data_IF_179959597221
#
_entry.id   IF_179959597221
#
_cell.length_a   1.000
_cell.length_b   1.000
_cell.length_c   1.000
_cell.angle_alpha   90.00
_cell.angle_beta   90.00
_cell.angle_gamma   90.00
#
_symmetry.space_group_name_H-M   'P 1'
#
loop_
_entity.id
_entity.type
_entity.pdbx_description
1 polymer ?
#
# COMPACT_ATOMS: atom_id res chain seq x y z
N UNK A 1 2.74 -5.79 3.24
CA UNK A 1 1.84 -4.67 3.07
C UNK A 1 0.38 -4.69 3.71
N UNK A 2 -0.06 -3.51 4.49
CA UNK A 2 -1.43 -3.59 5.03
C UNK A 2 -2.56 -3.41 4.13
N UNK A 3 -1.90 -2.32 3.30
CA UNK A 3 -3.22 -1.85 2.27
C UNK A 3 -2.86 -1.83 1.34
N UNK A 4 -3.26 -2.09 -0.16
CA UNK A 4 -2.96 -2.12 -1.73
C UNK A 4 -3.63 -0.67 -1.98
N UNK A 5 -2.75 -0.12 -2.91
CA UNK A 5 -2.91 1.04 -3.65
C UNK A 5 -2.78 0.48 -5.25
N UNK A 6 -3.54 0.86 -6.06
CA UNK A 6 -4.12 0.22 -7.00
C UNK A 6 -3.40 1.35 -8.56
N UNK A 7 -2.89 1.47 -8.83
CA UNK A 7 -2.64 2.73 -9.65
C UNK A 7 -2.73 2.33 -11.21
N UNK A 8 -4.00 3.49 -12.06
CA UNK A 8 -4.18 2.91 -12.82
C UNK A 8 -4.32 4.57 -13.87
N UNK A 9 -4.32 4.41 -15.51
CA UNK A 9 -4.25 5.78 -15.96
C UNK A 9 -5.45 6.37 -16.79
N UNK A 10 -5.37 7.16 -16.32
CA UNK A 10 -6.95 8.22 -17.16
C UNK A 10 -6.97 8.27 -18.30
N UNK A 11 -5.90 7.43 -19.36
CA UNK A 11 -5.84 7.39 -20.84
C UNK A 11 -5.90 5.44 -20.71
N UNK A 12 -5.68 4.87 -20.22
CA UNK A 12 -5.57 3.33 -20.41
C UNK A 12 -6.73 2.59 -19.88
N UNK A 13 -7.74 3.46 -18.76
CA UNK A 13 -9.05 2.51 -18.16
C UNK A 13 -8.24 0.90 -17.69
N UNK A 14 -8.85 0.18 -17.35
CA UNK A 14 -8.74 -1.14 -16.17
C UNK A 14 -8.50 -2.00 -17.00
N UNK A 15 -7.09 -2.25 -16.78
CA UNK A 15 -5.85 -2.73 -17.56
C UNK A 15 -6.15 -4.27 -17.26
N UNK A 16 -5.52 -5.27 -17.62
CA UNK A 16 -5.79 -6.63 -17.08
C UNK A 16 -4.63 -7.05 -15.84
N UNK A 17 -3.62 -5.83 -15.81
CA UNK A 17 -2.76 -5.39 -14.83
C UNK A 17 -3.78 -5.17 -13.15
N UNK A 18 -4.47 -4.29 -13.55
CA UNK A 18 -5.61 -3.92 -12.37
C UNK A 18 -5.98 -4.89 -12.28
N UNK A 19 -6.72 -5.38 -12.92
CA UNK A 19 -7.69 -6.68 -12.47
C UNK A 19 -7.03 -7.86 -11.63
N UNK A 20 -5.86 -8.01 -12.32
CA UNK A 20 -4.95 -9.04 -11.56
C UNK A 20 -4.07 -8.37 -9.92
N UNK A 21 -4.14 -7.45 -10.14
CA UNK A 21 -3.40 -6.69 -8.55
C UNK A 21 -4.74 -6.33 -7.76
N UNK A 22 -6.58 -6.37 -8.15
CA UNK A 22 -7.24 -6.39 -7.06
C UNK A 22 -7.27 -8.11 -6.85
N UNK A 23 -7.17 -8.93 -7.60
CA UNK A 23 -7.73 -10.40 -7.45
C UNK A 23 -6.39 -10.52 -5.94
N UNK A 24 -5.11 -10.60 -6.13
CA UNK A 24 -4.87 -10.41 -5.25
C UNK A 24 -4.44 -9.57 -3.92
N UNK A 25 -4.82 -8.39 -4.17
CA UNK A 25 -5.18 -7.74 -2.63
C UNK A 25 -6.70 -8.54 -2.46
N UNK A 26 -7.28 -8.90 -3.08
CA UNK A 26 -8.82 -9.00 -2.05
C UNK A 26 -8.73 -10.71 -1.76
N UNK A 27 -7.88 -10.87 -2.44
CA UNK A 27 -7.29 -12.67 -2.01
C UNK A 27 -6.56 -12.60 -0.46
N UNK A 28 -5.70 -11.59 -0.58
CA UNK A 28 -5.11 -11.49 0.46
C UNK A 28 -5.82 -10.36 1.74
N UNK A 29 -7.11 -9.77 1.21
CA UNK A 29 -8.16 -9.63 2.87
C UNK A 29 -7.16 -7.99 2.63
N UNK A 30 -6.97 -7.24 1.92
CA UNK A 30 -6.52 -6.18 2.23
C UNK A 30 -7.24 -4.93 1.77
N UNK A 31 -7.22 -4.03 2.28
CA UNK A 31 -7.89 -2.75 2.07
C UNK A 31 -7.33 -1.97 0.77
N UNK A 32 -8.01 -1.37 -0.19
CA UNK A 32 -7.76 -1.33 -1.95
C UNK A 32 -8.34 -0.06 -2.25
N UNK A 33 -7.25 1.17 -2.16
CA UNK A 33 -7.49 2.45 -2.97
C UNK A 33 -6.63 2.57 -4.34
N UNK A 34 -7.91 3.11 -5.11
CA UNK A 34 -7.65 3.39 -6.65
C UNK A 34 -6.84 4.41 -6.76
N UNK A 35 -5.89 4.72 -7.71
CA UNK A 35 -5.48 6.02 -7.71
C UNK A 35 -5.45 6.21 -9.48
N UNK A 36 -6.26 7.08 -10.18
CA UNK A 36 -6.22 7.53 -11.46
C UNK A 36 -5.31 7.79 -11.48
N UNK A 37 -4.08 7.69 -12.53
CA UNK A 37 -3.00 8.54 -12.18
C UNK A 37 -2.81 9.37 -14.07
N UNK A 38 -1.93 10.32 -14.42
CA UNK A 38 -1.94 10.38 -15.73
C UNK A 38 -2.77 11.63 -16.15
N UNK A 39 -3.72 12.01 -14.89
CA UNK A 39 -4.90 12.90 -15.53
C UNK A 39 -4.30 14.27 -16.36
N UNK A 40 -3.07 14.45 -16.86
CA UNK A 40 -2.44 15.63 -17.60
C UNK A 40 -2.23 14.78 -18.77
N UNK A 41 -2.35 13.89 -19.04
CA UNK A 41 -1.73 13.60 -20.25
C UNK A 41 -3.50 14.39 -20.90
N UNK A 42 -3.21 14.03 -22.39
CA UNK A 42 -4.14 14.39 -23.98
C UNK A 42 -5.11 14.31 -23.83
N UNK A 43 -4.72 12.40 -23.70
CA UNK A 43 -5.91 11.63 -24.23
C UNK A 43 -6.41 11.42 -23.01
N UNK A 44 -6.37 11.93 -21.76
CA UNK A 44 -7.03 11.55 -20.49
C UNK A 44 -8.28 11.49 -20.27
N UNK A 45 -9.30 10.58 -20.02
CA UNK A 45 -10.50 10.48 -19.73
C UNK A 45 -11.02 9.97 -18.91
N UNK A 46 -11.09 10.49 -17.63
CA UNK A 46 -11.16 10.46 -15.99
C UNK A 46 -12.95 9.81 -15.95
N UNK A 47 -13.78 10.48 -16.56
CA UNK A 47 -15.30 9.90 -15.94
C UNK A 47 -15.77 8.47 -16.65
N UNK A 48 -14.77 8.35 -17.71
CA UNK A 48 -15.20 6.86 -18.16
C UNK A 48 -14.22 5.52 -17.88
N UNK A 49 -12.87 6.12 -17.28
CA UNK A 49 -11.95 5.35 -16.32
C UNK A 49 -12.95 5.55 -15.08
N UNK A 50 -13.30 6.32 -14.34
CA UNK A 50 -13.53 5.52 -13.38
C UNK A 50 -15.26 4.80 -13.56
N UNK A 51 -16.06 5.02 -14.32
CA UNK A 51 -17.19 4.32 -14.78
C UNK A 51 -16.68 3.10 -15.07
N UNK A 52 -15.74 2.46 -16.15
CA UNK A 52 -15.19 0.96 -16.05
C UNK A 52 -14.50 0.32 -14.60
N UNK A 53 -13.94 1.14 -13.61
CA UNK A 53 -13.79 0.97 -12.27
C UNK A 53 -14.79 0.55 -11.71
N UNK A 54 -16.17 1.02 -11.76
CA UNK A 54 -17.45 0.51 -11.13
C UNK A 54 -17.93 -0.39 -11.82
N UNK A 55 -17.94 -0.77 -13.30
CA UNK A 55 -18.02 -1.73 -14.17
C UNK A 55 -17.58 -2.88 -13.61
N UNK A 56 -16.21 -2.91 -13.35
CA UNK A 56 -15.77 -4.02 -13.13
C UNK A 56 -15.66 -4.41 -11.65
N UNK A 57 -15.18 -3.30 -10.66
CA UNK A 57 -15.02 -3.83 -9.18
C UNK A 57 -16.15 -3.77 -8.61
N UNK A 58 -17.27 -2.85 -9.06
CA UNK A 58 -18.58 -2.90 -8.33
C UNK A 58 -18.61 -1.67 -8.05
N UNK A 59 -20.01 -1.27 -6.95
CA UNK A 59 -20.69 0.25 -6.57
C UNK A 59 -19.67 0.72 -5.31
N UNK A 60 -18.80 -0.60 -4.96
CA UNK A 60 -17.53 0.15 -3.83
C UNK A 60 -16.82 1.24 -3.78
N UNK A 61 -16.20 1.32 -5.38
CA UNK A 61 -15.32 2.26 -5.90
C UNK A 61 -16.21 3.61 -6.02
N UNK A 62 -15.65 4.12 -4.81
CA UNK A 62 -16.22 5.88 -4.12
C UNK A 62 -15.66 6.93 -4.69
N UNK A 63 -15.65 8.15 -5.22
CA UNK A 63 -14.67 9.62 -4.92
C UNK A 63 -14.81 9.94 -4.46
N UNK A 64 -13.13 9.89 -3.87
CA UNK A 64 -12.70 10.80 -3.23
C UNK A 64 -12.33 12.28 -3.33
N UNK A 65 -11.50 11.87 -4.72
CA UNK A 65 -11.27 13.21 -5.59
C UNK A 65 -11.50 12.87 -7.18
N UNK A 66 -11.95 14.51 -7.61
CA UNK A 66 -11.91 14.18 -9.41
C UNK A 66 -11.39 15.56 -9.92
N UNK A 67 -10.86 15.01 -10.99
CA UNK A 67 -10.58 16.54 -11.70
C UNK A 67 -11.19 16.91 -12.69
N UNK A 68 -10.70 19.11 -12.12
CA UNK A 68 -12.16 19.55 -13.18
C UNK A 68 -11.79 19.58 -14.52
N UNK A 69 -10.40 19.61 -14.78
CA UNK A 69 -9.56 19.62 -15.94
C UNK A 69 -9.03 18.70 -16.65
N UNK A 70 -9.30 17.82 -16.69
CA UNK A 70 -8.59 16.14 -17.30
C UNK A 70 -7.89 16.67 -18.94
N UNK A 71 -6.85 16.14 -18.89
CA UNK A 71 -5.88 16.70 -19.86
C UNK A 71 -4.73 17.33 -20.16
N UNK A 72 -3.90 18.23 -21.04
CA UNK A 72 -3.09 18.53 -21.29
C UNK A 72 -3.16 19.91 -19.68
N UNK A 73 -4.46 20.72 -19.82
CA UNK A 73 -4.31 21.66 -18.40
C UNK A 73 -5.11 21.34 -17.44
N UNK A 74 -4.94 19.99 -16.87
CA UNK A 74 -4.86 19.16 -15.54
C UNK A 74 -4.08 20.25 -15.11
N UNK A 75 -4.73 21.03 -13.99
CA UNK A 75 -4.68 21.71 -12.79
C UNK A 75 -5.03 22.01 -11.57
N UNK A 76 -6.29 21.18 -11.64
CA UNK A 76 -7.08 21.28 -10.33
C UNK A 76 -8.34 20.26 -10.19
N UNK A 77 -8.53 19.62 -9.07
CA UNK A 77 -9.24 18.96 -8.65
C UNK A 77 -9.97 19.24 -7.43
N UNK A 78 -11.24 18.64 -6.72
CA UNK A 78 -12.08 18.72 -6.24
C UNK A 78 -11.85 17.74 -4.92
N UNK A 79 -11.22 18.07 -3.95
CA UNK A 79 -11.77 16.88 -2.59
C UNK A 79 -12.61 17.00 -2.11
N UNK A 80 -13.43 16.08 -1.93
CA UNK A 80 -14.94 15.80 -1.38
C UNK A 80 -14.80 15.67 -0.24
N UNK A 81 -13.89 15.09 0.68
CA UNK A 81 -13.77 15.01 1.96
C UNK A 81 -13.28 16.48 2.76
N UNK A 82 -12.79 16.83 2.04
CA UNK A 82 -11.90 18.49 2.79
C UNK A 82 -13.10 19.55 2.40
N UNK A 83 -14.04 19.30 1.48
CA UNK A 83 -14.89 19.74 0.49
C UNK A 83 -14.00 21.11 0.00
N UNK A 84 -12.95 21.25 -0.75
CA UNK A 84 -12.35 22.13 -1.46
C UNK A 84 -11.94 21.96 -2.93
N UNK A 85 -12.03 23.15 -3.71
CA UNK A 85 -11.23 22.67 -4.64
C UNK A 85 -9.44 23.08 -4.51
N UNK A 86 -8.82 21.81 -5.28
CA UNK A 86 -7.47 22.02 -4.78
C UNK A 86 -6.75 22.73 -6.12
N UNK A 87 -6.16 23.60 -6.36
CA UNK A 87 -5.53 24.24 -7.65
C UNK A 87 -3.77 24.05 -7.70
N UNK A 88 -3.43 23.97 -8.71
CA UNK A 88 -1.95 23.77 -8.92
C UNK A 88 -1.30 24.70 -9.43
N UNK A 89 0.05 25.25 -9.75
CA UNK A 89 0.86 25.63 -10.76
C UNK A 89 1.43 24.77 -11.01
N UNK A 90 1.72 25.31 -12.54
CA UNK A 90 1.94 24.58 -13.64
C UNK A 90 3.60 23.81 -13.25
N UNK A 91 3.90 23.72 -12.43
CA UNK A 91 5.38 23.16 -11.62
C UNK A 91 4.93 22.52 -10.37
N UNK A 92 3.27 22.39 -10.48
CA UNK A 92 2.76 21.54 -9.59
C UNK A 92 3.51 21.56 -7.33
N UNK A 93 3.79 20.62 -7.23
CA UNK A 93 3.80 20.36 -5.86
C UNK A 93 2.76 20.59 -4.61
N UNK A 94 2.45 21.56 -3.74
CA UNK A 94 1.50 22.35 -2.81
C UNK A 94 0.43 22.96 -3.45
N UNK A 95 -0.83 22.61 -3.20
CA UNK A 95 -1.76 23.32 -4.07
C UNK A 95 -2.45 24.26 -3.25
N UNK A 96 -2.93 25.42 -3.96
CA UNK A 96 -4.08 26.65 -3.08
C UNK A 96 -5.36 26.03 -3.02
N UNK A 97 -5.53 25.68 -1.93
CA UNK A 97 -6.95 25.47 -1.57
C UNK A 97 -7.86 26.65 -1.68
N UNK A 98 -9.02 26.37 -2.67
CA UNK A 98 -10.20 27.29 -3.01
C UNK A 98 -11.84 26.40 -2.77
N UNK A 99 -12.43 27.63 -2.44
CA UNK A 99 -13.89 26.78 -2.73
C UNK A 99 -14.50 26.16 -3.65
N UNK A 100 -15.18 25.73 -3.17
CA UNK A 100 -16.17 24.93 -4.48
C UNK A 100 -16.52 25.94 -5.77
N UNK A 101 -16.56 25.49 -6.95
CA UNK A 101 -17.23 26.26 -7.63
C UNK A 101 -18.96 25.94 -7.86
N UNK A 102 -19.53 27.00 -7.96
CA UNK A 102 -21.28 26.58 -7.90
C UNK A 102 -21.68 25.55 -8.80
N UNK A 103 -20.88 25.47 -9.95
CA UNK A 103 -21.36 24.23 -10.87
C UNK A 103 -21.07 22.89 -10.88
N UNK A 104 -19.94 22.82 -9.36
CA UNK A 104 -19.84 21.73 -9.10
C UNK A 104 -20.47 21.43 -7.32
N UNK A 105 -20.60 22.17 -7.16
CA UNK A 105 -21.68 21.90 -5.82
C UNK A 105 -22.67 20.82 -5.82
N UNK A 106 -23.26 20.75 -6.76
CA UNK A 106 -25.12 19.61 -6.66
C UNK A 106 -23.55 17.82 -6.81
N UNK A 107 -22.77 18.00 -7.44
CA UNK A 107 -21.94 16.83 -7.56
C UNK A 107 -21.26 16.44 -6.18
N UNK A 108 -20.97 17.56 -6.03
CA UNK A 108 -20.24 17.06 -4.65
C UNK A 108 -21.19 16.91 -3.64
N UNK A 109 -22.07 17.59 -3.47
CA UNK A 109 -23.05 17.14 -2.70
C UNK A 109 -23.21 16.11 -2.82
N UNK A 110 -24.24 15.18 -3.98
CA UNK A 110 -24.32 13.56 -4.29
C UNK A 110 -22.96 12.99 -3.68
N UNK A 111 -21.68 13.25 -3.79
CA UNK A 111 -21.11 11.99 -3.64
C UNK A 111 -20.64 12.12 -2.34
N UNK A 112 -20.90 13.19 -1.61
CA UNK A 112 -20.89 13.47 -0.10
C UNK A 112 -22.01 12.93 0.76
N UNK A 113 -23.17 12.64 0.28
CA UNK A 113 -24.08 11.60 0.65
C UNK A 113 -23.88 10.42 0.53
N UNK A 114 -23.26 9.63 -0.72
CA UNK A 114 -22.63 8.40 -0.64
C UNK A 114 -21.54 8.15 0.39
N UNK A 115 -20.69 8.77 0.75
CA UNK A 115 -19.51 9.14 1.94
C UNK A 115 -20.66 8.92 3.26
N UNK A 116 -21.36 9.95 3.24
CA UNK A 116 -21.84 9.50 4.32
C UNK A 116 -22.81 8.50 4.96
N UNK A 117 -23.82 7.86 4.15
CA UNK A 117 -23.87 6.62 4.03
C UNK A 117 -22.70 5.25 4.06
N UNK A 118 -22.10 5.19 3.34
CA UNK A 118 -20.86 4.31 3.63
C UNK A 118 -20.49 4.52 5.20
N UNK A 119 -19.70 5.37 5.84
CA UNK A 119 -19.88 6.24 7.12
C UNK A 119 -21.08 5.45 8.17
N UNK A 120 -22.05 5.58 7.84
CA UNK A 120 -23.32 5.14 8.89
C UNK A 120 -23.12 3.62 8.41
N UNK A 121 -22.85 2.88 7.68
CA UNK A 121 -22.86 1.52 7.33
C UNK A 121 -21.64 1.12 8.61
N UNK A 122 -21.10 1.57 8.89
CA UNK A 122 -19.57 1.27 9.60
C UNK A 122 -20.19 0.69 11.04
N UNK A 123 -20.99 1.43 11.53
CA UNK A 123 -21.64 0.75 13.58
C UNK A 123 -22.32 1.13 13.15
N UNK A 124 -23.94 0.80 14.10
CA UNK A 124 -24.83 0.99 14.55
C UNK A 124 -24.96 2.50 15.26
N UNK A 125 -23.95 3.26 15.71
CA UNK A 125 -24.27 3.99 17.14
C UNK A 125 -24.10 5.07 15.59
N UNK A 126 -23.01 5.16 14.38
CA UNK A 126 -22.71 6.09 13.54
C UNK A 126 -23.95 6.04 12.90
N UNK A 127 -24.65 4.79 12.45
CA UNK A 127 -26.12 4.78 11.87
C UNK A 127 -26.79 5.34 12.55
N UNK A 128 -27.56 5.28 13.71
CA UNK A 128 -28.62 5.74 14.45
C UNK A 128 -28.17 7.36 14.78
N UNK A 129 -27.33 8.00 14.64
CA UNK A 129 -26.54 9.48 14.61
C UNK A 129 -27.26 10.12 13.37
N UNK A 130 -27.20 9.58 12.13
CA UNK A 130 -27.14 10.04 10.80
C UNK A 130 -28.64 9.98 10.75
N UNK A 131 -29.46 8.46 11.19
CA UNK A 131 -31.14 9.04 10.73
C UNK A 131 -31.70 9.75 11.82
N UNK A 132 -31.32 10.16 12.91
CA UNK A 132 -31.63 11.00 13.80
C UNK A 132 -31.27 12.50 13.30
N UNK A 133 -30.24 12.95 12.44
CA UNK A 133 -29.48 14.37 12.50
C UNK A 133 -29.79 14.74 11.07
N UNK A 134 -29.59 13.09 10.38
CA UNK A 134 -29.10 13.83 8.41
C UNK A 134 -27.81 13.63 8.05
N UNK A 135 -26.70 13.98 8.90
CA UNK A 135 -25.60 14.43 8.92
C UNK A 135 -24.82 13.92 10.41
N UNK A 136 -23.45 13.65 9.39
CA UNK A 136 -22.22 13.03 10.41
C UNK A 136 -21.52 14.44 10.66
N UNK A 137 -20.76 14.85 12.27
CA UNK A 137 -19.60 15.39 12.32
C UNK A 137 -18.46 14.94 11.68
N UNK A 138 -17.72 15.45 10.81
CA UNK A 138 -16.40 15.37 10.10
C UNK A 138 -15.81 13.94 10.69
N UNK A 139 -15.02 14.38 12.08
CA UNK A 139 -14.73 13.12 12.83
C UNK A 139 -15.23 11.93 12.86
N UNK A 140 -17.12 11.91 12.84
CA UNK A 140 -17.35 10.58 12.74
C UNK A 140 -17.75 10.09 11.62
N UNK A 141 -17.85 10.75 10.43
CA UNK A 141 -17.58 11.11 9.21
C UNK A 141 -15.96 9.94 8.26
N UNK A 142 -15.28 10.80 9.37
CA UNK A 142 -13.84 9.72 9.16
C UNK A 142 -13.56 8.62 9.83
N UNK A 143 -13.83 8.23 10.73
CA UNK A 143 -14.32 7.08 11.65
C UNK A 143 -14.64 6.09 11.00
N UNK A 144 -15.97 6.28 10.62
CA UNK A 144 -17.06 5.65 10.00
C UNK A 144 -16.07 4.98 8.64
N UNK A 145 -15.51 6.18 7.53
CA UNK A 145 -14.74 5.70 6.19
C UNK A 145 -13.73 4.83 6.64
N UNK A 146 -12.62 4.92 8.26
CA UNK A 146 -11.42 4.42 8.08
C UNK A 146 -12.10 2.66 8.32
N UNK A 147 -13.15 2.66 9.23
CA UNK A 147 -13.75 1.55 9.24
C UNK A 147 -13.88 0.88 8.18
N UNK A 148 -14.95 1.17 7.60
CA UNK A 148 -15.15 0.86 6.31
C UNK A 148 -14.35 0.60 5.13
N UNK A 149 -13.68 1.18 4.97
CA UNK A 149 -12.26 1.27 3.83
C UNK A 149 -11.46 -0.13 4.63
N UNK A 150 -11.20 -0.23 6.22
CA UNK A 150 -10.18 -1.25 6.82
C UNK A 150 -10.97 -2.58 6.53
N UNK A 151 -12.10 -2.83 6.26
CA UNK A 151 -12.59 -4.15 5.94
C UNK A 151 -13.11 -4.71 4.56
N UNK A 152 -12.30 -3.56 3.81
CA UNK A 152 -12.83 -3.90 2.29
C UNK A 152 -14.19 -3.33 1.79
N UNK A 153 -14.87 -2.90 2.29
CA UNK A 153 -15.78 -2.49 1.96
C UNK A 153 -16.18 -1.52 0.95
N UNK A 154 -15.44 -0.61 1.09
CA UNK A 154 -15.29 0.53 0.15
C UNK A 154 -14.04 0.38 -0.40
N UNK A 155 -13.99 0.93 -1.76
CA UNK A 155 -13.42 1.49 -2.14
C UNK A 155 -12.28 3.09 -2.79
N UNK A 156 -11.79 3.48 -2.18
CA UNK A 156 -11.58 5.25 -2.60
C UNK A 156 -11.01 5.63 -4.00
N UNK A 157 -11.47 6.43 -4.63
CA UNK A 157 -10.50 6.47 -5.89
C UNK A 157 -10.31 8.10 -5.72
N UNK A 158 -8.78 8.51 -6.15
CA UNK A 158 -8.14 9.37 -5.99
C UNK A 158 -7.55 9.87 -7.60
N UNK A 159 -7.68 11.26 -7.90
CA UNK A 159 -6.94 11.58 -9.39
C UNK A 159 -5.55 11.88 -9.09
N UNK A 160 -4.74 11.74 -9.94
CA UNK A 160 -3.19 12.56 -9.78
C UNK A 160 -2.88 13.23 -11.42
N UNK A 161 -1.68 13.46 -11.20
CA UNK A 161 -0.45 13.26 -12.15
C UNK A 161 1.34 13.44 -11.56
N UNK A 162 1.24 12.14 -11.73
CA UNK A 162 2.93 11.65 -10.61
C UNK A 162 3.48 12.89 -11.80
N UNK A 163 3.50 12.92 -12.91
CA UNK A 163 4.52 13.50 -13.59
C UNK A 163 5.03 15.09 -13.36
N UNK A 164 3.47 15.57 -13.06
CA UNK A 164 3.55 16.95 -12.60
C UNK A 164 3.50 17.57 -11.13
N UNK A 165 3.48 16.29 -10.27
CA UNK A 165 3.92 16.29 -8.97
C UNK A 165 2.31 16.91 -8.39
N UNK A 166 1.10 16.82 -9.20
CA UNK A 166 -0.09 17.31 -9.01
C UNK A 166 -1.11 16.25 -8.05
N UNK A 167 -1.74 16.80 -7.01
CA UNK A 167 -2.48 15.62 -6.42
C UNK A 167 -1.85 14.36 -5.70
N UNK A 168 -0.34 14.45 -5.33
CA UNK A 168 0.71 13.49 -4.77
C UNK A 168 0.83 13.93 -3.15
N UNK A 169 0.95 14.74 -2.98
CA UNK A 169 0.69 15.24 -1.53
C UNK A 169 -0.41 14.82 -0.74
N UNK A 170 -1.55 15.55 -1.27
CA UNK A 170 -3.04 15.11 -0.96
C UNK A 170 -2.99 13.62 -1.08
N UNK A 171 -2.62 12.72 -1.98
CA UNK A 171 -2.61 11.07 -1.73
C UNK A 171 -1.99 10.73 -0.65
N UNK A 172 -0.48 11.48 -0.11
CA UNK A 172 0.18 10.90 1.12
C UNK A 172 -0.72 11.49 2.42
N UNK A 173 -1.37 12.78 2.46
CA UNK A 173 -2.22 13.05 3.62
C UNK A 173 -3.52 11.97 3.59
N UNK A 174 -4.04 11.56 2.46
CA UNK A 174 -5.77 10.42 2.30
C UNK A 174 -4.63 8.91 3.04
N UNK A 175 -3.59 8.58 2.34
CA UNK A 175 -2.39 7.49 3.38
C UNK A 175 -3.08 7.59 4.80
N UNK A 176 -2.16 8.49 5.05
CA UNK A 176 -1.85 8.93 6.57
C UNK A 176 -2.94 8.93 7.07
N UNK A 177 -4.18 9.52 6.96
CA UNK A 177 -5.20 9.11 7.38
C UNK A 177 -6.62 8.31 7.31
N UNK A 178 -6.55 7.62 6.01
CA UNK A 178 -7.35 6.47 5.93
C UNK A 178 -6.50 5.04 6.08
N UNK A 179 -5.48 4.91 6.21
CA UNK A 179 -5.38 3.35 6.13
C UNK A 179 -4.61 2.96 7.60
N UNK A 180 -5.47 1.31 7.54
CA UNK A 180 -5.08 1.13 9.04
C UNK A 180 -3.48 1.20 9.48
N UNK A 181 -3.44 1.80 10.81
CA UNK A 181 -1.68 1.70 11.74
C UNK A 181 -1.41 0.04 11.23
N UNK A 182 -0.07 -0.25 11.86
CA UNK A 182 0.49 -1.27 11.94
C UNK A 182 -0.56 -2.06 13.63
N UNK A 183 -1.13 -1.37 14.18
CA UNK A 183 -1.18 -1.75 15.34
C UNK A 183 -3.36 -1.98 15.11
N UNK A 184 -3.55 -1.44 13.95
CA UNK A 184 -4.77 -1.69 14.17
C UNK A 184 -4.95 -3.00 12.91
N UNK A 185 -3.84 -3.05 12.04
CA UNK A 185 -3.94 -3.84 10.66
C UNK A 185 -4.45 -5.48 10.99
N UNK A 186 -4.96 -6.37 10.45
CA UNK A 186 -4.46 -7.68 10.56
C UNK A 186 -3.72 -8.19 11.07
N UNK A 187 -3.75 -9.12 12.19
CA UNK A 187 -2.36 -9.98 13.02
C UNK A 187 -1.76 -10.80 11.56
N UNK A 188 -0.42 -10.70 11.73
CA UNK A 188 0.16 -12.22 11.00
C UNK A 188 -0.13 -12.97 11.84
N UNK A 189 -0.01 -14.30 10.73
CA UNK A 189 -0.33 -15.22 11.51
C UNK A 189 1.06 -16.14 11.51
N UNK A 190 1.49 -17.22 12.40
CA UNK A 190 2.76 -18.28 12.12
C UNK A 190 1.53 -19.07 11.35
N UNK A 191 2.87 -20.21 11.56
CA UNK A 191 2.24 -21.65 10.66
C UNK A 191 1.72 -22.41 12.09
N UNK A 192 1.47 -21.90 13.01
CA UNK A 192 0.66 -23.07 13.84
C UNK A 192 -0.81 -22.14 14.39
N UNK A 193 -0.63 -20.75 13.79
CA UNK A 193 -1.93 -20.04 13.52
C UNK A 193 -2.01 -18.76 14.50
N UNK A 194 -0.83 -18.70 15.08
CA UNK A 194 -1.25 -17.99 16.23
C UNK A 194 -1.00 -16.65 15.77
N UNK A 195 -1.48 -15.52 16.73
CA UNK A 195 -1.56 -14.19 15.93
C UNK A 195 -0.55 -13.64 16.86
N UNK A 196 0.83 -12.52 15.82
CA UNK A 196 1.84 -11.81 16.55
C UNK A 196 1.24 -10.84 16.66
N UNK A 197 1.56 -10.02 17.91
CA UNK A 197 1.18 -8.76 17.47
C UNK A 197 2.30 -7.60 17.27
N UNK A 198 2.34 -6.49 16.95
CA UNK A 198 3.33 -5.40 16.58
C UNK A 198 3.98 -4.80 18.03
N UNK A 199 4.42 -5.73 18.42
CA UNK A 199 5.01 -4.93 20.03
C UNK A 199 6.44 -4.81 19.81
N UNK A 200 7.02 -3.65 19.56
CA UNK A 200 8.53 -3.20 19.80
C UNK A 200 9.07 -3.73 20.81
N UNK A 201 8.29 -3.82 22.45
CA UNK A 201 9.14 -4.58 23.16
C UNK A 201 9.15 -6.11 23.66
N UNK A 202 8.61 -6.36 22.55
CA UNK A 202 8.56 -7.80 22.54
C UNK A 202 10.05 -8.54 21.84
N UNK A 203 10.43 -10.02 22.09
CA UNK A 203 11.67 -10.52 21.59
C UNK A 203 11.18 -10.64 19.69
N UNK A 204 12.39 -10.12 19.01
CA UNK A 204 12.50 -9.93 17.37
C UNK A 204 11.87 -11.24 17.17
N UNK A 205 10.80 -10.79 16.14
CA UNK A 205 10.69 -11.37 14.86
C UNK A 205 10.81 -10.86 13.78
N UNK A 206 11.47 -11.07 12.47
CA UNK A 206 11.28 -10.54 11.41
C UNK A 206 11.27 -11.96 10.28
N UNK A 207 10.64 -11.03 8.94
CA UNK A 207 10.02 -12.27 7.92
C UNK A 207 11.03 -11.30 6.24
N UNK A 208 12.05 -12.59 6.25
CA UNK A 208 12.55 -11.70 4.84
C UNK A 208 11.66 -12.10 3.61
N UNK A 209 10.69 -11.21 3.07
CA UNK A 209 10.37 -10.98 2.21
C UNK A 209 10.80 -10.98 0.34
N UNK A 210 11.77 -10.39 0.55
CA UNK A 210 12.34 -10.52 -1.00
C UNK A 210 13.88 -10.27 -0.51
N UNK A 211 14.69 -11.21 -1.55
CA UNK A 211 15.99 -11.20 -1.13
C UNK A 211 16.44 -10.55 -3.01
N UNK A 212 17.07 -10.18 -2.90
CA UNK A 212 18.12 -9.34 -4.61
C UNK A 212 19.55 -9.39 -4.10
N UNK A 213 20.11 -9.66 -5.44
CA UNK A 213 21.63 -9.37 -5.97
C UNK A 213 21.75 -8.27 -6.18
N UNK A 214 22.51 -7.39 -5.93
CA UNK A 214 22.73 -6.31 -6.31
C UNK A 214 24.89 -6.04 -6.66
N UNK A 215 24.58 -5.62 -7.84
CA UNK A 215 26.42 -5.65 -7.93
C UNK A 215 27.05 -4.62 -6.65
N UNK A 216 28.10 -5.30 -6.96
CA UNK A 216 28.85 -4.23 -5.74
C UNK A 216 28.84 -4.50 -4.05
N UNK A 217 27.18 -5.42 -3.58
CA UNK A 217 27.00 -4.93 -2.16
C UNK A 217 26.90 -6.55 -2.51
N UNK A 218 26.67 -7.44 -3.22
CA UNK A 218 26.12 -9.09 -3.47
C UNK A 218 24.29 -8.75 -2.48
N UNK A 219 24.44 -10.18 -1.96
CA UNK A 219 22.78 -10.51 -1.69
C UNK A 219 22.27 -9.33 -0.59
N UNK A 220 21.18 -8.53 -0.71
CA UNK A 220 20.52 -7.66 0.08
C UNK A 220 18.98 -8.30 0.36
N UNK A 221 18.94 -8.63 1.62
CA UNK A 221 17.77 -9.18 2.01
C UNK A 221 16.52 -7.79 2.41
N UNK A 222 15.22 -8.09 2.27
CA UNK A 222 14.16 -7.00 2.43
C UNK A 222 13.23 -7.51 3.14
N UNK A 223 13.12 -7.21 4.26
CA UNK A 223 12.39 -7.57 5.73
C UNK A 223 11.45 -6.84 6.48
N UNK A 224 10.22 -7.50 6.93
CA UNK A 224 9.38 -6.80 7.77
C UNK A 224 9.66 -6.85 9.14
N UNK A 225 9.39 -6.40 9.99
CA UNK A 225 9.47 -6.77 11.37
C UNK A 225 8.24 -6.97 12.26
N UNK A 226 7.80 -8.26 12.13
CA UNK A 226 6.63 -8.46 12.48
C UNK A 226 6.33 -8.01 14.12
N UNK A 227 7.37 -8.88 15.05
CA UNK A 227 7.21 -7.69 16.64
C UNK A 227 9.02 -7.56 16.86
N UNK A 228 8.63 -6.79 17.83
CA UNK A 228 10.53 -6.23 18.69
C UNK A 228 10.96 -5.51 18.11
N UNK A 229 12.34 -5.28 18.19
CA UNK A 229 12.85 -4.34 17.58
C UNK A 229 14.35 -4.70 17.24
N UNK A 230 14.92 -4.61 16.17
CA UNK A 230 15.98 -4.97 15.46
C UNK A 230 17.16 -3.91 15.04
N UNK A 231 18.59 -4.42 15.79
CA UNK A 231 19.42 -3.48 15.58
C UNK A 231 20.80 -3.90 15.26
N UNK A 232 21.33 -3.30 14.78
CA UNK A 232 23.23 -3.44 13.64
C UNK A 232 23.67 -3.96 15.02
N UNK A 233 24.24 -5.64 15.10
CA UNK A 233 25.04 -6.35 16.24
C UNK A 233 24.34 -7.14 16.45
N UNK A 234 22.50 -7.67 16.49
CA UNK A 234 22.14 -8.32 16.86
C UNK A 234 22.49 -9.56 16.48
N UNK A 235 22.76 -11.11 16.90
CA UNK A 235 22.35 -11.98 16.69
C UNK A 235 21.13 -12.50 16.53
N UNK A 236 20.51 -13.56 15.33
CA UNK A 236 19.75 -13.62 14.85
C UNK A 236 20.01 -15.42 15.10
N UNK A 237 18.29 -15.98 14.95
CA UNK A 237 18.03 -17.63 13.92
C UNK A 237 17.05 -17.44 13.23
N UNK A 238 17.96 -18.24 12.15
CA UNK A 238 16.94 -18.58 10.94
C UNK A 238 16.33 -19.67 11.61
N UNK A 239 15.41 -19.73 11.28
CA UNK A 239 14.21 -20.89 12.18
C UNK A 239 14.13 -22.31 10.87
N UNK A 240 14.14 -21.05 9.97
CA UNK A 240 13.89 -21.84 8.83
C UNK A 240 15.03 -22.89 8.04
N UNK A 241 16.05 -22.38 8.32
CA UNK A 241 17.20 -23.33 8.11
C UNK A 241 18.31 -23.58 8.90
N UNK A 242 18.33 -23.40 10.81
CA UNK A 242 19.10 -23.64 11.79
C UNK A 242 20.25 -22.84 11.78
N UNK A 243 20.32 -21.85 11.07
CA UNK A 243 21.72 -21.44 10.85
C UNK A 243 21.42 -19.80 12.06
N UNK A 244 22.76 -19.03 12.59
CA UNK A 244 22.98 -18.46 13.10
C UNK A 244 23.55 -17.53 12.38
N UNK A 245 22.36 -15.52 12.69
CA UNK A 245 22.84 -15.01 11.49
C UNK A 245 23.33 -13.79 12.86
N UNK A 246 24.19 -12.93 11.76
CA UNK A 246 24.12 -11.78 12.60
C UNK A 246 23.96 -10.40 12.08
N UNK A 247 23.49 -9.37 12.03
CA UNK A 247 22.95 -8.18 11.61
C UNK A 247 24.06 -7.78 11.88
N UNK A 248 24.45 -6.98 10.33
CA UNK A 248 25.64 -6.11 10.38
C UNK A 248 25.04 -4.79 10.41
N UNK A 249 24.22 -4.61 9.17
CA UNK A 249 23.94 -2.89 8.89
C UNK A 249 22.55 -3.41 8.80
N UNK A 250 21.71 -1.99 9.29
CA UNK A 250 20.05 -1.81 8.53
C UNK A 250 20.32 -0.46 7.66
N UNK A 251 19.40 -0.68 6.78
CA UNK A 251 18.99 0.18 5.94
C UNK A 251 17.43 0.75 5.75
N UNK A 252 17.19 1.74 5.86
CA UNK A 252 16.04 2.48 5.21
C UNK A 252 16.45 2.57 4.00
N UNK A 253 15.30 2.11 2.67
CA UNK A 253 15.37 1.91 1.62
C UNK A 253 14.21 2.66 0.88
N UNK A 254 14.89 3.69 -0.27
CA UNK A 254 14.10 4.51 -1.18
C UNK A 254 13.95 4.38 -2.42
N UNK A 255 13.52 3.56 -3.53
CA UNK A 255 14.06 2.79 -4.56
C UNK A 255 15.96 2.84 -4.37
N UNK A 256 17.14 3.26 -4.97
CA UNK A 256 18.26 2.90 -5.31
C UNK A 256 18.96 3.60 -4.12
N UNK A 257 18.08 4.56 -2.58
CA UNK A 257 19.07 5.32 -1.90
C UNK A 257 18.86 4.08 -0.54
N UNK A 258 19.77 4.07 -0.20
CA UNK A 258 19.83 3.34 1.68
C UNK A 258 20.27 4.34 2.05
N UNK A 259 19.69 4.42 4.00
CA UNK A 259 20.04 5.13 4.30
C UNK A 259 20.27 4.56 5.32
N UNK A 260 21.27 4.38 6.26
CA UNK A 260 21.47 3.54 7.63
C UNK A 260 20.88 4.17 8.30
N UNK A 261 20.05 3.73 9.06
CA UNK A 261 19.41 3.32 10.68
C UNK A 261 19.89 2.85 11.52
N UNK A 262 20.03 3.13 12.96
CA UNK A 262 20.30 2.41 14.36
C UNK A 262 19.41 1.42 14.77
N UNK A 263 17.99 1.45 14.61
CA UNK A 263 16.98 0.14 14.73
C UNK A 263 15.86 0.08 13.86
N UNK A 264 15.39 -0.67 13.74
CA UNK A 264 13.88 -0.91 12.91
C UNK A 264 12.63 -1.87 14.15
N UNK A 265 11.81 -1.12 14.25
CA UNK A 265 10.88 -1.72 14.86
C UNK A 265 9.76 -2.46 14.62
N UNK A 266 8.88 -3.18 15.12
CA UNK A 266 7.68 -3.37 14.84
C UNK A 266 6.94 -3.19 13.75
N UNK A 267 6.67 -3.52 12.79
CA UNK A 267 5.67 -2.85 11.49
C UNK A 267 6.86 -2.32 10.10
N UNK A 268 8.04 -1.89 10.76
CA UNK A 268 8.26 -1.44 9.86
C UNK A 268 9.17 -2.36 8.52
N UNK A 269 9.66 -1.63 7.52
CA UNK A 269 10.36 -2.71 6.58
C UNK A 269 11.32 -2.17 6.44
N UNK A 270 12.67 -2.72 6.16
CA UNK A 270 13.86 -2.90 6.14
C UNK A 270 14.51 -3.43 5.40
N UNK A 271 16.01 -3.11 5.27
CA UNK A 271 16.80 -3.83 4.61
C UNK A 271 18.34 -4.47 5.22
N UNK A 272 18.75 -5.28 5.12
CA UNK A 272 19.88 -6.22 5.66
C UNK A 272 21.08 -6.79 4.52
N UNK A 273 22.07 -6.75 4.68
CA UNK A 273 23.20 -7.07 4.02
C UNK A 273 24.41 -8.31 4.80
N UNK A 274 24.88 -9.30 3.72
CA UNK A 274 25.88 -10.23 4.09
C UNK A 274 25.00 -11.17 4.97
N UNK A 275 23.93 -11.13 5.16
CA UNK A 275 23.44 -12.56 5.89
C UNK A 275 24.04 -13.66 5.06
N UNK A 276 24.41 -15.33 5.80
CA UNK A 276 25.06 -16.39 5.49
C UNK A 276 24.41 -17.48 4.70
N UNK A 277 22.95 -17.33 5.21
CA UNK A 277 22.28 -18.77 4.73
C UNK A 277 20.76 -18.12 4.55
N UNK A 278 20.78 -16.81 4.59
CA UNK A 278 18.75 -16.27 4.57
C UNK A 278 18.49 -15.60 3.37
N UNK A 279 16.95 -16.67 2.92
CA UNK A 279 16.15 -16.44 1.82
C UNK A 279 15.35 -15.74 1.76
N UNK A 280 14.22 -15.72 0.54
CA UNK A 280 13.08 -15.40 0.61
C UNK A 280 12.33 -15.84 1.48
N UNK A 281 11.45 -15.75 2.12
CA UNK A 281 10.19 -16.79 2.63
C UNK A 281 10.92 -17.43 4.18
N UNK A 282 12.23 -16.74 4.62
CA UNK A 282 12.80 -16.96 5.75
C UNK A 282 12.04 -16.14 6.79
N UNK A 283 11.89 -16.52 8.22
CA UNK A 283 11.78 -15.88 9.60
C UNK A 283 13.28 -15.89 10.28
N UNK A 284 13.54 -14.99 10.40
CA UNK A 284 14.36 -14.04 11.62
C UNK A 284 13.71 -14.17 12.71
N UNK A 285 14.59 -14.44 13.96
CA UNK A 285 14.03 -14.70 15.58
C UNK A 285 15.36 -14.38 16.11
N UNK A 286 15.05 -13.35 17.29
CA UNK A 286 16.16 -13.38 18.70
C UNK A 286 15.75 -14.43 19.15
N UNK A 287 16.60 -14.97 20.37
CA UNK A 287 17.02 -16.45 21.18
C UNK A 287 15.64 -16.42 21.50
N UNK A 288 14.88 -16.06 22.19
CA UNK A 288 13.73 -16.07 22.77
C UNK A 288 12.50 -15.51 22.42
N UNK A 289 12.28 -15.99 20.77
CA UNK A 289 11.35 -15.98 19.86
C UNK A 289 11.25 -17.22 19.25
N UNK A 290 10.40 -17.80 19.31
CA UNK A 290 9.76 -19.54 18.57
C UNK A 290 8.84 -18.90 17.44
N UNK A 291 8.67 -17.55 16.98
CA UNK A 291 7.72 -17.28 15.64
C UNK A 291 8.09 -18.09 14.18
N UNK A 292 7.10 -18.65 13.63
CA UNK A 292 7.79 -18.72 12.21
C UNK A 292 6.40 -18.32 11.45
N UNK A 293 7.16 -17.77 10.26
CA UNK A 293 5.78 -17.38 9.33
C UNK A 293 5.81 -18.60 7.86
N UNK A 294 4.30 -18.42 7.74
CA UNK A 294 4.10 -19.12 6.51
C UNK A 294 4.90 -18.92 5.30
N UNK A 295 5.37 -20.07 4.15
CA UNK A 295 6.83 -19.79 3.06
C UNK A 295 5.57 -18.82 2.82
N UNK A 296 6.16 -18.40 1.58
CA UNK A 296 5.40 -17.40 -0.10
C UNK A 296 4.67 -18.67 -0.48
N UNK A 297 3.86 -18.23 -1.38
CA UNK A 297 2.95 -19.41 -1.97
C UNK A 297 3.12 -18.71 -2.89
N UNK A 298 4.08 -19.17 -4.17
CA UNK A 298 4.21 -18.49 -5.63
C UNK A 298 3.07 -19.58 -6.31
N UNK A 299 2.48 -19.21 -7.30
CA UNK A 299 1.58 -19.67 -8.48
C UNK A 299 2.43 -20.75 -9.67
N UNK A 300 1.89 -21.59 -9.51
CA UNK A 300 1.78 -22.78 -10.62
C UNK A 300 2.81 -22.13 -11.34
N UNK A 301 4.16 -22.76 -12.14
CA UNK A 301 4.87 -22.49 -13.53
C UNK A 301 4.12 -22.30 -15.02
N UNK A 302 3.79 -20.97 -15.48
CA UNK A 302 3.22 -21.44 -16.65
C UNK A 302 4.08 -22.03 -17.96
N UNK A 303 5.26 -21.29 -17.66
CA UNK A 303 6.41 -21.30 -18.69
C UNK A 303 7.32 -22.48 -17.99
N UNK A 304 8.21 -22.96 -19.20
CA UNK A 304 9.64 -23.78 -18.68
C UNK A 304 10.15 -23.53 -20.04
N UNK A 305 11.34 -22.96 -19.97
CA UNK A 305 12.48 -23.18 -20.67
C UNK A 305 13.66 -23.77 -20.10
N UNK A 306 14.02 -24.54 -21.10
CA UNK A 306 16.29 -24.85 -21.02
C UNK A 306 16.81 -23.70 -21.13
N UNK A 307 17.81 -23.78 -20.23
CA UNK A 307 19.24 -22.61 -20.18
C UNK A 307 20.25 -23.18 -20.40
N UNK A 308 21.02 -23.19 -20.97
CA UNK A 308 22.42 -23.55 -21.38
C UNK A 308 23.50 -22.48 -20.65
N UNK A 309 24.89 -22.48 -19.97
CA UNK A 309 25.45 -21.41 -20.19
C UNK A 309 26.40 -20.59 -21.59
N UNK A 310 26.91 -20.03 -21.48
CA UNK A 310 27.47 -19.79 -22.44
C UNK A 310 28.55 -20.22 -22.91
N UNK A 311 29.86 -20.20 -21.96
CA UNK A 311 30.68 -21.04 -21.70
C UNK A 311 30.41 -22.27 -20.86
N UNK A 312 30.87 -23.24 -20.63
CA UNK A 312 30.69 -25.01 -20.05
C UNK A 312 31.76 -24.55 -19.29
N UNK A 313 32.56 -23.89 -18.86
CA UNK A 313 33.05 -23.12 -17.32
C UNK A 313 32.17 -22.83 -16.12
N UNK A 314 31.09 -21.59 -16.89
CA UNK A 314 29.94 -21.72 -16.31
C UNK A 314 29.13 -22.56 -16.07
N UNK A 315 28.75 -23.52 -16.03
CA UNK A 315 27.79 -24.68 -15.90
C UNK A 315 27.58 -24.98 -14.27
N UNK A 316 28.27 -24.70 -13.56
CA UNK A 316 28.39 -24.90 -12.16
C UNK A 316 27.56 -23.63 -11.65
N UNK A 317 27.42 -22.47 -12.07
CA UNK A 317 27.22 -21.54 -11.54
C UNK A 317 25.71 -21.31 -11.80
N UNK A 318 25.13 -21.91 -13.01
CA UNK A 318 23.42 -22.65 -12.67
C UNK A 318 23.19 -23.15 -11.80
N UNK A 319 23.31 -23.92 -11.17
CA UNK A 319 23.04 -24.35 -9.90
C UNK A 319 23.43 -24.18 -8.76
N UNK A 320 24.14 -23.10 -8.50
CA UNK A 320 24.35 -22.25 -7.35
C UNK A 320 23.10 -20.80 -7.32
#
# INVERSE_FOLDING_TARGET
ADTAIITLTANGGVEVGTQNNFRRAEKAKKPIAFVINKCDHENANFEPTFNELKEVFGNKCTLFQYPINAGKDFNAAIDVLQGKMLVWKAEGGAPEAKDIPESEKATVEEIRAQLLEWAAESDETIMDKYFEQGTLSDDELMQGLQTVFAEGSMYPVICTSGLKDMGIRRLMGFLGEMTPSVADAPKPLTVNAEEVAPVATAPTSAFIFKTSVEPHIGEVNYFKVMQGTLKPGDDVLNVDRGTKERISQLYSVAGNIRVPVEEVSAGDIAATVKLKDTRTGNTLNAKDCENQYPAISYPDPKYRRAIKPVNEADSEKLSA
#
